data_IF_593696008074
#
_entry.id   IF_593696008074
#
_cell.length_a   1.000
_cell.length_b   1.000
_cell.length_c   1.000
_cell.angle_alpha   90.00
_cell.angle_beta   90.00
_cell.angle_gamma   90.00
#
_symmetry.space_group_name_H-M   'P 1'
#
loop_
_entity.id
_entity.type
_entity.pdbx_description
1 polymer ?
#
# COMPACT_ATOMS: atom_id res chain seq x y z
N UNK A 1 25.35 -43.89 23.00
CA UNK A 1 24.35 -42.23 23.64
C UNK A 1 25.14 -41.28 22.27
N UNK A 2 26.76 -41.62 21.75
CA UNK A 2 26.78 -40.41 21.04
C UNK A 2 25.68 -40.58 19.33
N UNK A 3 25.57 -42.13 18.95
CA UNK A 3 25.06 -42.00 17.34
C UNK A 3 23.50 -41.78 17.71
N UNK A 4 22.79 -41.57 19.37
CA UNK A 4 21.56 -41.60 19.09
C UNK A 4 21.62 -39.94 19.09
N UNK A 5 21.84 -39.19 19.41
CA UNK A 5 22.31 -37.73 19.37
C UNK A 5 22.35 -37.21 18.44
N UNK A 6 23.32 -37.51 17.58
CA UNK A 6 23.77 -37.10 15.87
C UNK A 6 22.01 -37.80 15.39
N UNK A 7 21.14 -38.78 15.85
CA UNK A 7 20.10 -38.69 14.71
C UNK A 7 19.06 -38.01 15.23
N UNK A 8 18.60 -37.67 16.53
CA UNK A 8 17.69 -36.81 16.68
C UNK A 8 18.08 -35.43 16.26
N UNK A 9 19.43 -34.81 15.50
CA UNK A 9 19.34 -33.53 15.63
C UNK A 9 19.61 -33.35 14.09
N UNK A 10 19.63 -34.80 13.39
CA UNK A 10 19.21 -35.06 11.75
C UNK A 10 17.61 -34.43 11.74
N UNK A 11 17.65 -35.27 12.45
CA UNK A 11 15.36 -35.25 12.42
C UNK A 11 15.17 -33.54 12.83
N UNK A 12 15.53 -32.83 13.99
CA UNK A 12 14.98 -31.50 14.32
C UNK A 12 15.37 -30.82 12.54
N UNK A 13 16.61 -31.01 12.20
CA UNK A 13 17.05 -30.27 10.78
C UNK A 13 15.97 -30.59 9.54
N UNK A 14 15.83 -31.70 9.67
CA UNK A 14 14.87 -32.38 8.41
C UNK A 14 13.39 -31.78 9.09
N UNK A 15 12.92 -31.69 10.77
CA UNK A 15 11.61 -31.16 10.55
C UNK A 15 11.43 -29.55 10.53
N UNK A 16 12.94 -28.78 10.75
CA UNK A 16 13.09 -27.53 10.47
C UNK A 16 12.98 -26.80 8.41
N UNK A 17 13.73 -28.12 7.93
CA UNK A 17 13.95 -27.83 6.51
C UNK A 17 12.53 -27.95 6.07
N UNK A 18 11.27 -29.17 6.48
CA UNK A 18 10.46 -29.18 5.99
C UNK A 18 9.34 -27.92 6.33
N UNK A 19 9.33 -27.81 7.79
CA UNK A 19 8.42 -26.73 7.98
C UNK A 19 8.97 -25.28 7.01
N UNK A 20 10.28 -24.88 6.94
CA UNK A 20 10.48 -24.11 6.07
C UNK A 20 10.00 -24.24 4.35
N UNK A 21 10.23 -25.14 4.03
CA UNK A 21 9.37 -25.81 2.61
C UNK A 21 7.92 -25.42 2.50
N UNK A 22 7.22 -26.00 3.89
CA UNK A 22 5.58 -25.78 4.09
C UNK A 22 5.23 -24.15 4.22
N UNK A 23 6.25 -23.48 5.02
CA UNK A 23 6.21 -22.07 5.11
C UNK A 23 6.37 -21.18 3.95
N UNK A 24 7.18 -22.12 2.83
CA UNK A 24 7.21 -21.25 1.41
C UNK A 24 5.98 -21.68 0.18
N UNK A 25 5.99 -22.73 0.73
CA UNK A 25 4.84 -23.36 -0.13
C UNK A 25 3.23 -23.12 -0.04
N UNK A 26 3.34 -22.11 1.22
CA UNK A 26 1.67 -21.30 2.02
C UNK A 26 1.65 -19.92 1.27
N UNK A 27 3.12 -19.56 0.73
CA UNK A 27 3.31 -17.69 0.33
C UNK A 27 2.77 -18.22 -1.88
N UNK A 28 3.10 -19.77 -1.97
CA UNK A 28 2.62 -19.58 -3.30
C UNK A 28 1.25 -19.28 -4.29
N UNK A 29 0.29 -19.88 -3.02
CA UNK A 29 -1.55 -20.22 -3.71
C UNK A 29 -2.17 -18.69 -3.36
N UNK A 30 -1.77 -18.10 -4.18
CA UNK A 30 -3.05 -17.22 -4.66
C UNK A 30 -2.47 -16.33 -5.93
N UNK A 31 -2.05 -16.69 -6.71
CA UNK A 31 -1.78 -16.37 -7.69
C UNK A 31 -2.99 -15.95 -8.37
N UNK A 32 -3.52 -14.92 -8.57
CA UNK A 32 -4.26 -14.14 -9.45
C UNK A 32 -3.60 -14.41 -10.95
N UNK A 33 -4.60 -14.89 -12.25
CA UNK A 33 -3.84 -15.59 -13.36
C UNK A 33 -3.48 -14.17 -14.55
N UNK A 34 -3.12 -12.69 -13.39
CA UNK A 34 -3.21 -11.37 -13.95
C UNK A 34 -1.60 -11.29 -13.88
N UNK A 35 -1.01 -12.06 -12.68
CA UNK A 35 0.60 -11.59 -11.75
C UNK A 35 1.69 -12.11 -12.42
N UNK A 36 2.14 -12.25 -14.05
CA UNK A 36 2.70 -13.25 -14.55
C UNK A 36 4.46 -12.90 -14.51
N UNK A 37 4.84 -11.83 -13.80
CA UNK A 37 5.78 -11.29 -13.58
C UNK A 37 6.91 -11.48 -11.66
N UNK A 38 6.00 -12.58 -11.16
CA UNK A 38 6.80 -12.40 -9.74
C UNK A 38 6.38 -11.71 -8.60
N UNK A 39 5.72 -10.81 -9.42
CA UNK A 39 5.00 -9.98 -7.98
C UNK A 39 4.65 -10.90 -6.86
N UNK A 40 4.33 -10.24 -5.87
CA UNK A 40 3.75 -11.16 -4.38
C UNK A 40 2.81 -9.83 -4.12
N UNK A 41 1.51 -10.71 -3.65
CA UNK A 41 0.31 -9.98 -3.18
C UNK A 41 0.53 -10.07 -1.57
N UNK A 42 0.74 -8.88 -0.90
CA UNK A 42 0.25 -8.79 0.74
C UNK A 42 -0.67 -8.06 0.90
N UNK A 43 -1.93 -9.09 1.04
CA UNK A 43 -3.46 -7.95 0.67
C UNK A 43 -3.55 -7.19 -0.22
N UNK A 44 -3.96 -6.03 -0.31
CA UNK A 44 -3.95 -5.02 -0.95
C UNK A 44 -2.57 -4.44 -1.72
N UNK A 45 -1.93 -4.98 -1.04
CA UNK A 45 -0.08 -4.67 -2.01
C UNK A 45 0.37 -5.71 -2.68
N UNK A 46 1.26 -5.15 -3.70
CA UNK A 46 1.64 -6.02 -4.80
C UNK A 46 3.16 -5.45 -4.81
N UNK A 47 4.01 -6.10 -4.69
CA UNK A 47 4.87 -6.09 -4.14
C UNK A 47 6.04 -6.32 -5.20
N UNK A 48 7.39 -6.20 -5.32
CA UNK A 48 8.40 -6.73 -6.50
C UNK A 48 8.78 -7.32 -5.45
N UNK A 49 9.80 -8.59 -5.99
CA UNK A 49 10.58 -9.19 -5.20
C UNK A 49 11.72 -8.63 -4.28
N UNK A 50 12.55 -7.34 -4.94
CA UNK A 50 13.03 -6.59 -4.54
C UNK A 50 12.35 -5.33 -3.28
N UNK A 51 11.29 -5.39 -3.43
CA UNK A 51 10.58 -4.78 -2.12
C UNK A 51 9.93 -5.97 -1.27
N UNK A 52 9.54 -7.30 -1.50
CA UNK A 52 9.44 -8.11 -0.41
C UNK A 52 10.58 -8.15 0.57
N UNK A 53 11.22 -8.85 -0.38
CA UNK A 53 12.94 -8.97 -0.07
C UNK A 53 13.55 -7.65 1.30
N UNK A 54 13.44 -6.25 0.59
CA UNK A 54 13.72 -5.13 1.23
C UNK A 54 12.65 -5.23 2.70
N UNK A 55 11.03 -5.54 2.46
CA UNK A 55 10.36 -5.49 4.07
C UNK A 55 10.70 -6.39 4.88
N UNK A 56 10.51 -7.56 4.48
CA UNK A 56 10.44 -8.62 5.04
C UNK A 56 11.42 -10.39 5.15
N UNK A 57 12.65 -9.73 4.96
CA UNK A 57 14.31 -10.82 4.58
C UNK A 57 15.16 -10.21 5.72
N UNK A 58 15.24 -11.24 6.54
CA UNK A 58 16.23 -11.41 7.59
C UNK A 58 17.83 -11.31 7.31
N UNK A 59 18.12 -10.98 6.25
CA UNK A 59 20.12 -11.21 5.88
C UNK A 59 20.80 -9.64 6.30
N UNK A 60 21.99 -9.94 7.20
CA UNK A 60 22.65 -9.23 6.86
C UNK A 60 23.55 -9.07 5.87
N UNK A 61 23.26 -9.73 4.59
CA UNK A 61 23.98 -9.69 3.13
C UNK A 61 23.42 -9.29 1.92
N UNK A 62 22.84 -8.23 2.13
CA UNK A 62 22.56 -7.45 0.92
C UNK A 62 23.20 -6.15 0.94
N UNK A 63 24.39 -6.29 0.15
CA UNK A 63 24.92 -5.28 0.10
C UNK A 63 24.51 -4.10 -1.18
N UNK A 64 23.87 -2.65 -0.42
CA UNK A 64 23.72 -2.00 -0.92
C UNK A 64 22.93 -1.60 -2.14
N UNK A 65 21.52 -1.79 -1.24
CA UNK A 65 20.52 -1.14 -1.90
C UNK A 65 18.78 -1.32 -1.31
N UNK A 66 18.42 -0.27 -0.86
CA UNK A 66 16.57 -0.79 -0.13
C UNK A 66 16.22 -0.57 0.84
N UNK A 67 15.23 0.24 0.76
CA UNK A 67 13.99 0.83 2.17
C UNK A 67 14.65 2.20 3.14
N UNK A 68 15.69 3.02 2.13
CA UNK A 68 16.14 4.34 2.57
C UNK A 68 16.30 4.86 1.25
N UNK A 69 16.07 5.74 0.02
CA UNK A 69 16.63 6.39 -0.99
C UNK A 69 15.33 6.66 -1.73
N UNK A 70 15.38 8.02 -2.26
CA UNK A 70 14.70 8.78 -2.86
C UNK A 70 13.87 7.96 -4.42
N UNK A 71 14.72 7.13 -3.90
CA UNK A 71 14.22 5.86 -5.94
C UNK A 71 13.04 5.13 -5.59
N UNK A 72 12.17 5.11 -4.62
CA UNK A 72 10.43 4.32 -4.78
C UNK A 72 9.35 5.87 -4.99
N UNK A 73 10.07 7.28 -4.65
CA UNK A 73 8.98 8.35 -4.64
C UNK A 73 8.74 8.75 -6.35
N UNK A 74 8.24 9.61 -6.41
CA UNK A 74 7.99 9.66 -7.80
C UNK A 74 8.66 10.52 -8.21
N UNK A 75 9.29 10.97 -9.07
CA UNK A 75 10.11 12.05 -9.41
C UNK A 75 9.56 13.37 -9.54
N UNK A 76 9.91 14.37 -8.50
CA UNK A 76 9.33 15.72 -8.35
C UNK A 76 7.92 15.42 -7.92
N UNK A 77 7.23 14.36 -7.41
CA UNK A 77 6.33 14.49 -6.60
C UNK A 77 5.20 14.47 -8.42
N UNK A 78 5.39 14.08 -9.45
CA UNK A 78 5.04 14.00 -10.45
C UNK A 78 4.66 13.14 -10.90
N UNK A 79 3.01 12.33 -11.30
CA UNK A 79 2.66 10.71 -10.92
C UNK A 79 2.17 10.98 -12.40
N UNK A 80 2.37 10.57 -13.48
CA UNK A 80 1.79 10.15 -14.77
C UNK A 80 1.24 9.02 -14.53
N UNK A 81 0.29 9.14 -15.35
CA UNK A 81 -1.18 7.93 -14.81
C UNK A 81 -1.87 7.96 -16.53
N UNK A 82 -2.25 6.66 -17.08
CA UNK A 82 -2.72 6.14 -18.34
C UNK A 82 -3.70 5.26 -17.57
N UNK A 83 -4.97 5.18 -18.38
CA UNK A 83 -5.94 4.64 -18.13
C UNK A 83 -6.58 3.49 -19.20
N UNK A 84 -6.67 2.22 -18.85
CA UNK A 84 -7.04 1.65 -19.40
C UNK A 84 -8.28 1.85 -20.11
N UNK A 85 -8.60 1.37 -21.56
CA UNK A 85 -9.78 1.41 -22.03
C UNK A 85 -11.15 0.98 -21.59
N UNK A 86 -12.33 1.20 -21.54
CA UNK A 86 -13.73 0.72 -21.37
C UNK A 86 -14.65 1.03 -19.80
N UNK A 87 -13.22 1.96 -18.84
CA UNK A 87 -14.06 2.45 -17.92
C UNK A 87 -15.17 3.16 -18.42
N UNK A 88 -16.67 2.97 -17.54
CA UNK A 88 -17.13 3.60 -17.06
C UNK A 88 -16.91 5.01 -16.86
N UNK A 89 -17.88 5.91 -17.66
CA UNK A 89 -17.52 7.89 -17.20
C UNK A 89 -17.56 7.99 -15.87
N UNK A 90 -18.40 7.31 -14.93
CA UNK A 90 -18.73 7.67 -14.33
C UNK A 90 -17.87 7.17 -13.36
N UNK A 91 -17.10 6.30 -12.92
CA UNK A 91 -16.26 5.45 -12.16
C UNK A 91 -14.66 6.71 -12.76
N UNK A 92 -14.37 6.84 -14.21
CA UNK A 92 -13.23 7.32 -14.45
C UNK A 92 -13.61 9.00 -13.32
N UNK A 93 -14.61 9.89 -13.62
CA UNK A 93 -14.59 10.55 -12.59
C UNK A 93 -14.72 10.56 -10.88
N UNK A 94 -15.28 9.31 -10.46
CA UNK A 94 -14.60 8.94 -8.76
C UNK A 94 -12.88 8.63 -8.96
N UNK A 95 -12.66 8.47 -9.72
CA UNK A 95 -11.06 8.26 -9.81
C UNK A 95 -10.09 9.23 -9.81
N UNK A 96 -10.56 9.85 -10.87
CA UNK A 96 -9.89 11.43 -11.14
C UNK A 96 -10.19 12.07 -10.05
N UNK A 97 -11.30 12.20 -9.13
CA UNK A 97 -12.30 12.99 -8.05
C UNK A 97 -11.00 12.50 -7.33
N UNK A 98 -10.54 11.17 -6.53
CA UNK A 98 -9.04 11.00 -5.64
C UNK A 98 -8.27 11.17 -6.07
N UNK A 99 -7.68 11.28 -7.13
CA UNK A 99 -6.65 11.84 -7.45
C UNK A 99 -6.50 13.59 -7.16
N UNK A 100 -7.64 14.01 -7.76
CA UNK A 100 -7.23 15.68 -7.13
C UNK A 100 -7.50 15.92 -5.56
N UNK A 101 -8.33 15.36 -5.06
CA UNK A 101 -8.32 14.92 -2.76
C UNK A 101 -6.67 15.10 -2.84
N UNK A 102 -6.28 14.43 -3.05
CA UNK A 102 -4.99 14.21 -3.08
C UNK A 102 -3.85 15.46 -3.30
N UNK A 103 -4.00 15.82 -4.45
CA UNK A 103 -3.37 16.89 -4.96
C UNK A 103 -3.73 18.23 -4.90
N UNK A 104 -4.85 18.05 -3.49
CA UNK A 104 -4.85 19.15 -2.91
C UNK A 104 -4.69 19.54 -2.00
N UNK A 105 -4.18 18.50 -1.12
CA UNK A 105 -3.62 18.18 0.29
C UNK A 105 -1.86 17.88 0.15
N UNK A 106 -1.83 17.97 -1.15
CA UNK A 106 0.01 17.48 -1.10
C UNK A 106 0.79 18.32 -2.29
N UNK A 107 1.55 18.53 -1.94
CA UNK A 107 2.53 19.10 -3.37
C UNK A 107 2.70 17.78 -4.84
N UNK A 108 1.74 16.80 -4.35
CA UNK A 108 2.47 15.82 -5.53
C UNK A 108 1.04 15.83 -6.82
N UNK A 109 1.44 15.69 -7.88
CA UNK A 109 0.21 15.98 -9.28
C UNK A 109 0.07 14.45 -10.10
N UNK A 110 -0.99 14.43 -9.97
CA UNK A 110 -1.19 13.21 -10.95
C UNK A 110 -1.24 14.28 -12.43
N UNK A 111 -0.18 13.36 -13.28
CA UNK A 111 -0.84 14.19 -14.62
C UNK A 111 -1.44 12.92 -15.55
N UNK A 112 -2.29 12.89 -15.74
CA UNK A 112 -3.32 12.39 -16.64
C UNK A 112 -3.31 12.82 -18.28
N UNK A 113 -2.74 13.72 -18.42
CA UNK A 113 -3.24 14.64 -19.79
C UNK A 113 -1.87 14.41 -20.75
N UNK A 114 -0.82 14.19 -20.58
CA UNK A 114 0.56 14.32 -20.94
C UNK A 114 0.55 12.65 -21.85
N UNK A 115 0.96 12.58 -22.83
CA UNK A 115 0.93 11.50 -24.00
C UNK A 115 2.22 10.72 -23.07
N UNK A 116 2.40 9.56 -22.97
CA UNK A 116 3.33 8.55 -22.27
C UNK A 116 3.67 8.24 -23.19
N UNK A 117 4.99 7.84 -23.50
CA UNK A 117 6.17 6.81 -23.80
C UNK A 117 6.18 5.40 -23.05
N UNK A 118 6.12 4.17 -23.97
CA UNK A 118 6.61 3.10 -23.71
C UNK A 118 7.27 3.01 -22.67
N UNK A 119 8.55 3.89 -22.39
CA UNK A 119 9.50 3.35 -21.74
C UNK A 119 9.41 4.12 -20.21
N UNK A 120 8.25 5.62 -20.02
CA UNK A 120 8.48 6.19 -19.27
C UNK A 120 7.70 5.31 -17.70
N UNK A 121 8.08 5.48 -16.80
CA UNK A 121 7.01 4.87 -15.70
C UNK A 121 5.91 6.08 -15.34
N UNK A 122 4.89 5.10 -14.93
CA UNK A 122 3.61 5.66 -14.75
C UNK A 122 2.95 4.66 -14.11
N UNK A 123 1.92 5.44 -13.86
CA UNK A 123 0.56 4.42 -12.87
C UNK A 123 -0.76 3.97 -14.29
N UNK A 124 -0.42 2.51 -14.72
CA UNK A 124 -1.70 2.21 -15.42
C UNK A 124 -2.79 2.10 -14.87
N UNK A 125 -3.90 2.36 -14.67
CA UNK A 125 -5.00 1.96 -14.16
C UNK A 125 -5.66 1.03 -15.05
N UNK A 126 -6.41 0.04 -14.16
CA UNK A 126 -6.74 -1.32 -15.05
C UNK A 126 -7.82 -1.89 -13.94
N UNK A 127 -8.76 -2.54 -14.73
CA UNK A 127 -10.27 -3.05 -14.73
C UNK A 127 -9.63 -4.32 -13.71
N UNK A 128 -9.99 -4.56 -12.68
CA UNK A 128 -9.97 -5.99 -12.09
C UNK A 128 -10.64 -6.76 -11.08
N UNK A 129 -9.87 -7.42 -10.19
CA UNK A 129 -11.07 -8.00 -8.90
C UNK A 129 -11.35 -7.57 -7.67
N UNK A 130 -10.48 -6.41 -7.74
CA UNK A 130 -10.08 -6.04 -6.09
C UNK A 130 -9.68 -4.73 -6.58
N UNK A 131 -9.35 -3.94 -5.24
CA UNK A 131 -8.62 -2.80 -5.05
C UNK A 131 -6.76 -3.02 -4.48
N UNK A 132 -6.16 -2.74 -5.27
CA UNK A 132 -4.59 -3.04 -5.15
C UNK A 132 -3.79 -2.33 -6.07
N UNK A 133 -2.75 -2.23 -5.49
CA UNK A 133 -1.32 -0.84 -5.40
C UNK A 133 -0.41 -1.56 -5.54
N UNK A 134 0.68 -1.29 -6.18
CA UNK A 134 2.02 -1.14 -5.98
C UNK A 134 2.76 -0.13 -5.38
N UNK A 135 3.94 -0.68 -4.78
CA UNK A 135 4.06 0.67 -3.76
C UNK A 135 5.02 1.97 -4.22
N UNK A 136 5.04 2.78 -4.54
CA UNK A 136 6.00 3.96 -4.78
C UNK A 136 6.17 3.67 -6.46
N UNK A 137 7.02 4.16 -6.93
CA UNK A 137 7.18 4.14 -8.11
C UNK A 137 8.66 2.99 -8.39
N UNK A 138 8.20 1.96 -9.04
CA UNK A 138 9.06 0.99 -9.12
C UNK A 138 10.00 0.53 -10.37
N UNK A 139 9.99 2.01 -11.07
CA UNK A 139 11.14 2.69 -12.11
C UNK A 139 11.12 1.04 -12.95
N UNK A 140 10.04 0.34 -13.80
CA UNK A 140 10.38 -0.54 -14.43
C UNK A 140 9.08 -0.30 -15.66
N UNK A 141 8.53 0.88 -15.70
CA UNK A 141 7.58 0.98 -16.70
C UNK A 141 6.51 1.34 -16.27
N UNK A 142 5.29 0.83 -16.92
CA UNK A 142 3.83 0.63 -16.45
C UNK A 142 3.74 0.18 -15.39
N UNK A 143 3.28 0.46 -14.13
CA UNK A 143 3.07 -0.02 -12.99
C UNK A 143 1.58 -0.13 -12.76
N UNK A 144 0.19 -1.25 -12.17
CA UNK A 144 -0.71 -0.82 -12.12
C UNK A 144 -1.25 -1.02 -11.24
N UNK A 145 -2.27 0.10 -11.36
CA UNK A 145 -3.33 0.41 -10.09
C UNK A 145 -4.52 -0.55 -10.70
N UNK A 146 -4.54 -1.82 -9.79
CA UNK A 146 -6.01 -2.73 -10.35
C UNK A 146 -7.12 -1.88 -9.50
N UNK A 147 -7.90 -1.69 -10.25
CA UNK A 147 -9.33 -1.54 -9.30
C UNK A 147 -10.51 -2.07 -9.94
N UNK A 148 -11.62 -1.84 -9.00
CA UNK A 148 -12.78 -2.34 -9.28
C UNK A 148 -14.54 -1.38 -9.42
N UNK A 149 -15.41 -2.08 -9.89
CA UNK A 149 -16.68 -1.10 -9.63
C UNK A 149 -16.49 -0.52 -8.04
N UNK A 150 -16.35 -1.67 -6.87
CA UNK A 150 -16.29 -1.46 -5.65
C UNK A 150 -15.94 -0.45 -4.71
N UNK A 151 -14.70 -0.48 -5.34
CA UNK A 151 -13.39 0.92 -5.27
C UNK A 151 -14.30 1.97 -4.80
N UNK A 152 -14.70 2.61 -4.35
CA UNK A 152 -15.39 3.47 -3.45
C UNK A 152 -13.83 4.56 -3.72
N UNK A 153 -14.72 6.04 -3.45
CA UNK A 153 -13.55 7.07 -3.45
C UNK A 153 -12.22 6.81 -2.48
N UNK A 154 -12.93 6.48 -1.20
CA UNK A 154 -11.54 6.59 -0.32
C UNK A 154 -10.92 5.23 -0.21
N UNK A 155 -11.29 4.09 -0.82
CA UNK A 155 -10.61 2.70 -1.48
C UNK A 155 -9.27 3.43 -2.55
N UNK A 156 -9.41 4.12 -3.70
CA UNK A 156 -9.14 4.83 -4.24
C UNK A 156 -7.91 5.13 -4.12
N UNK A 157 -8.16 6.29 -3.18
CA UNK A 157 -7.20 7.51 -2.17
C UNK A 157 -6.18 6.19 -1.54
N UNK A 158 -7.07 5.45 -0.52
CA UNK A 158 -5.65 4.52 -0.09
C UNK A 158 -4.85 3.69 -1.17
N UNK A 159 -5.22 2.91 -2.26
CA UNK A 159 -4.68 2.60 -3.79
C UNK A 159 -3.45 3.89 -3.82
N UNK A 160 -4.24 4.53 -4.05
CA UNK A 160 -2.77 6.25 -4.58
C UNK A 160 -1.86 6.40 -3.61
N UNK A 161 -2.94 6.30 -2.44
CA UNK A 161 -1.34 6.47 -1.23
C UNK A 161 -0.42 5.26 -1.40
N UNK A 162 -0.87 4.22 -1.49
CA UNK A 162 0.28 2.67 -1.66
C UNK A 162 1.05 3.37 -3.07
N UNK A 163 0.49 3.64 -4.59
CA UNK A 163 1.43 4.07 -5.21
C UNK A 163 2.42 4.96 -5.00
N UNK A 164 1.98 6.15 -4.20
CA UNK A 164 2.89 6.91 -3.57
C UNK A 164 3.61 6.82 -2.49
N UNK A 165 3.90 5.49 -2.03
CA UNK A 165 5.01 5.26 -1.02
C UNK A 165 4.25 5.03 0.26
N UNK A 166 3.28 5.07 0.46
CA UNK A 166 2.93 4.63 2.17
C UNK A 166 2.50 3.11 2.22
N UNK A 167 2.65 2.42 3.33
CA UNK A 167 2.40 1.31 3.27
C UNK A 167 1.38 1.43 4.75
N UNK A 168 0.47 0.13 4.82
CA UNK A 168 -0.26 0.04 6.04
C UNK A 168 -0.32 0.41 7.09
N UNK A 169 -0.85 0.86 8.36
CA UNK A 169 -0.80 1.76 9.60
C UNK A 169 -0.48 0.64 10.93
N UNK A 170 -1.38 -0.40 10.36
CA UNK A 170 -1.26 -2.01 11.03
C UNK A 170 0.18 -2.59 11.16
N UNK A 171 1.14 -2.30 10.42
CA UNK A 171 2.36 -2.78 10.17
C UNK A 171 3.39 -2.28 10.68
N UNK A 172 3.24 -0.65 10.90
CA UNK A 172 3.94 0.22 11.90
C UNK A 172 5.21 -0.70 12.80
N UNK A 173 6.51 -0.44 13.05
CA UNK A 173 7.42 -1.21 14.10
C UNK A 173 6.51 -0.94 15.47
N UNK A 174 6.22 0.08 16.00
CA UNK A 174 5.57 0.84 17.02
C UNK A 174 4.35 -0.39 17.51
N UNK A 175 3.77 -0.62 15.96
CA UNK A 175 1.88 -0.56 16.36
C UNK A 175 1.19 -1.63 17.58
N UNK A 176 2.24 -2.39 18.60
CA UNK A 176 2.16 -3.24 19.42
C UNK A 176 1.71 -2.70 20.91
N UNK A 177 2.49 -1.30 20.36
CA UNK A 177 2.04 -0.07 21.78
C UNK A 177 0.36 0.15 21.65
N UNK A 178 -0.22 0.11 20.52
CA UNK A 178 -1.39 1.09 20.39
C UNK A 178 -2.35 0.01 19.72
N UNK A 179 -1.92 -1.09 19.41
CA UNK A 179 -3.35 -2.38 18.91
C UNK A 179 -2.22 -3.90 19.17
N UNK A 180 -3.66 -4.86 19.72
CA UNK A 180 -3.32 -6.14 19.59
C UNK A 180 -3.55 -6.84 18.65
N UNK A 181 -3.33 -7.72 18.17
CA UNK A 181 -3.46 -8.82 16.86
C UNK A 181 -4.04 -10.21 16.91
N UNK A 182 -5.45 -10.19 17.24
CA UNK A 182 -6.10 -11.51 17.92
C UNK A 182 -5.42 -12.58 16.74
N UNK A 183 -4.50 -13.43 16.47
CA UNK A 183 -3.88 -14.45 15.47
C UNK A 183 -5.08 -15.50 15.16
N UNK A 184 -5.50 -15.54 16.43
CA UNK A 184 -6.58 -17.02 16.36
C UNK A 184 -8.06 -16.82 15.36
N UNK A 185 -8.30 -15.31 15.40
CA UNK A 185 -9.35 -15.24 14.33
C UNK A 185 -9.02 -14.94 13.04
N UNK A 186 -7.61 -14.60 12.91
CA UNK A 186 -7.29 -14.43 11.05
C UNK A 186 -7.17 -15.92 10.61
N UNK A 187 -7.63 -15.43 9.11
CA UNK A 187 -8.21 -16.74 8.13
C UNK A 187 -6.43 -16.95 8.02
N UNK A 188 -6.19 -18.11 8.04
CA UNK A 188 -4.76 -18.47 8.20
C UNK A 188 -3.77 -18.26 6.64
N UNK A 189 -4.12 -18.10 5.43
CA UNK A 189 -3.77 -17.74 4.35
C UNK A 189 -3.53 -16.10 4.33
N UNK A 190 -4.53 -15.59 5.54
CA UNK A 190 -4.06 -14.02 5.50
C UNK A 190 -3.16 -13.81 6.63
N UNK A 191 -2.69 -14.33 6.95
CA UNK A 191 -2.03 -14.13 8.68
C UNK A 191 -0.49 -13.14 8.16
N UNK A 192 0.10 -13.46 6.87
CA UNK A 192 1.25 -12.89 6.59
C UNK A 192 0.88 -11.22 6.44
N UNK A 193 -0.78 -10.91 6.31
CA UNK A 193 -0.55 -9.56 5.87
C UNK A 193 -0.65 -8.27 7.16
N UNK A 194 -0.86 -9.45 8.47
CA UNK A 194 -0.39 -8.95 9.69
C UNK A 194 1.16 -8.54 10.38
N UNK A 195 2.19 -8.75 9.53
CA UNK A 195 3.32 -9.25 9.79
C UNK A 195 3.74 -7.76 9.78
N UNK A 196 4.52 -7.34 10.89
CA UNK A 196 5.41 -5.88 10.90
C UNK A 196 6.23 -6.39 9.94
N UNK A 197 7.23 -4.94 9.78
CA UNK A 197 8.06 -4.65 8.62
C UNK A 197 9.31 -4.87 9.82
N UNK A 198 9.94 -5.76 8.44
CA UNK A 198 11.49 -6.28 9.40
C UNK A 198 12.73 -5.07 9.49
N UNK A 199 12.45 -4.42 8.42
CA UNK A 199 13.27 -2.96 8.03
C UNK A 199 12.78 -1.89 8.91
N UNK A 200 13.29 -0.23 9.20
CA UNK A 200 12.99 0.55 9.63
C UNK A 200 12.19 1.40 8.63
N UNK A 201 10.86 1.30 8.65
CA UNK A 201 9.75 1.99 8.01
C UNK A 201 9.64 3.07 8.86
N UNK A 202 10.12 4.10 8.16
CA UNK A 202 9.61 5.85 8.42
C UNK A 202 8.35 5.94 8.57
N UNK A 203 8.13 6.62 9.91
CA UNK A 203 7.04 7.11 10.16
C UNK A 203 6.82 8.48 9.99
N UNK A 204 7.77 9.06 9.19
CA UNK A 204 8.08 10.54 9.04
C UNK A 204 8.03 11.50 10.26
N UNK A 205 8.45 11.47 11.36
CA UNK A 205 7.78 11.48 12.67
C UNK A 205 6.39 12.05 12.88
N UNK A 206 5.49 11.08 12.23
CA UNK A 206 4.73 11.06 12.80
C UNK A 206 4.29 10.25 13.63
N UNK A 207 2.89 10.11 14.91
CA UNK A 207 2.63 8.89 15.73
C UNK A 207 1.50 8.23 14.92
N UNK A 208 1.69 7.02 15.69
CA UNK A 208 0.49 5.67 15.47
C UNK A 208 -0.99 6.84 14.98
N UNK A 209 -1.51 6.34 14.40
CA UNK A 209 -2.93 6.89 13.84
C UNK A 209 -3.94 5.86 13.43
N UNK A 210 -4.70 5.38 14.68
CA UNK A 210 -5.92 4.76 14.25
C UNK A 210 -7.16 4.85 12.85
N UNK A 211 -6.60 6.34 12.77
CA UNK A 211 -7.89 7.30 11.97
C UNK A 211 -7.51 7.39 10.54
N UNK A 212 -6.18 6.75 10.27
CA UNK A 212 -5.03 6.80 9.21
C UNK A 212 -6.23 5.84 7.91
N UNK A 213 -6.50 6.06 6.68
CA UNK A 213 -6.95 5.61 6.02
C UNK A 213 -6.31 4.71 5.44
N UNK A 214 -4.87 4.30 5.88
CA UNK A 214 -3.73 3.19 5.19
C UNK A 214 -4.27 2.23 6.78
N UNK A 215 -5.45 2.45 7.29
CA UNK A 215 -4.83 1.10 8.65
C UNK A 215 -5.98 0.49 8.49
N UNK A 216 -5.94 -1.06 8.48
CA UNK A 216 -6.92 -1.85 8.56
C UNK A 216 -8.34 -1.82 9.21
N UNK A 217 -9.25 -3.06 8.57
CA UNK A 217 -10.45 -2.13 9.79
C UNK A 217 -10.35 -3.39 10.87
N UNK A 218 -11.36 -3.68 11.87
CA UNK A 218 -11.58 -4.48 12.99
C UNK A 218 -11.11 -5.82 12.46
N UNK A 219 -12.40 -5.59 12.14
CA UNK A 219 -12.57 -7.54 11.14
C UNK A 219 -11.87 -7.75 9.84
N UNK A 220 -10.73 -6.90 9.64
CA UNK A 220 -10.05 -7.27 8.04
C UNK A 220 -9.23 -8.94 8.72
N UNK A 221 -10.01 -9.72 7.42
CA UNK A 221 -9.42 -10.95 7.36
C UNK A 221 -10.00 -11.75 8.35
N UNK A 222 -10.92 -11.61 8.73
CA UNK A 222 -11.63 -12.72 9.89
C UNK A 222 -12.07 -13.74 9.36
N UNK A 223 -11.44 -14.65 9.85
CA UNK A 223 -11.99 -16.53 9.57
C UNK A 223 -13.92 -16.44 9.19
N UNK A 224 -14.71 -15.87 10.17
CA UNK A 224 -16.18 -15.67 10.64
C UNK A 224 -16.82 -14.26 9.95
N UNK A 225 -15.72 -13.50 9.73
CA UNK A 225 -15.70 -12.48 8.65
C UNK A 225 -16.97 -11.01 10.13
N UNK A 226 -17.07 -11.31 11.20
CA UNK A 226 -17.55 -10.76 12.77
C UNK A 226 -16.49 -10.89 13.58
N UNK A 227 -15.31 -11.58 14.35
CA UNK A 227 -14.78 -11.26 15.33
C UNK A 227 -13.32 -10.39 14.76
N UNK A 228 -12.94 -9.78 16.06
CA UNK A 228 -12.41 -8.82 15.76
C UNK A 228 -10.78 -9.56 15.98
N UNK A 229 -10.27 -9.64 14.67
CA UNK A 229 -8.92 -9.27 14.45
C UNK A 229 -7.55 -8.21 14.84
N UNK A 230 -7.89 -7.03 14.93
CA UNK A 230 -7.57 -5.82 15.31
C UNK A 230 -8.19 -5.31 16.50
N UNK A 231 -7.47 -5.28 17.81
CA UNK A 231 -8.12 -4.90 18.99
C UNK A 231 -7.45 -3.34 19.08
N UNK A 232 -7.93 -2.29 19.30
CA UNK A 232 -7.09 -0.87 19.79
C UNK A 232 -6.93 -0.97 21.34
N UNK A 233 -5.85 -0.56 22.05
CA UNK A 233 -5.49 -0.74 23.34
C UNK A 233 -6.24 0.30 23.83
N UNK A 234 -6.49 1.38 22.94
CA UNK A 234 -7.84 2.58 23.61
C UNK A 234 -9.16 2.27 23.05
N UNK A 235 -9.80 2.03 23.65
CA UNK A 235 -11.00 1.21 23.55
C UNK A 235 -11.99 2.51 22.60
N UNK A 236 -11.75 3.77 23.02
CA UNK A 236 -12.21 5.01 22.16
C UNK A 236 -12.03 5.62 20.80
N UNK A 237 -10.88 4.30 20.63
CA UNK A 237 -10.48 4.80 19.08
C UNK A 237 -10.99 3.16 18.45
N UNK A 238 -11.85 2.83 18.75
CA UNK A 238 -12.56 1.55 17.80
C UNK A 238 -13.20 1.88 16.86
N UNK A 239 -13.85 2.95 16.90
CA UNK A 239 -14.55 3.64 15.67
C UNK A 239 -14.02 4.30 14.47
N UNK A 240 -12.65 4.47 14.45
CA UNK A 240 -11.71 5.18 13.57
C UNK A 240 -10.91 3.96 12.83
N UNK A 241 -10.98 2.74 13.37
CA UNK A 241 -9.97 2.09 12.56
C UNK A 241 -10.43 1.56 11.13
N UNK A 242 -9.99 1.09 9.89
CA UNK A 242 -10.43 1.04 8.94
C UNK A 242 -11.34 1.46 8.17
N UNK A 243 -11.54 2.87 8.52
CA UNK A 243 -12.40 4.35 7.93
C UNK A 243 -11.74 4.50 6.19
N UNK A 244 -12.49 4.73 5.20
CA UNK A 244 -12.40 4.69 4.14
C UNK A 244 -13.37 6.01 3.56
N UNK A 245 -13.26 6.61 4.43
CA UNK A 245 -13.60 7.96 3.75
C UNK A 245 -12.87 8.95 3.33
N UNK A 246 -11.57 9.75 4.48
CA UNK A 246 -10.71 10.84 3.62
C UNK A 246 -9.88 10.32 4.17
N UNK A 247 -8.26 10.86 3.62
CA UNK A 247 -6.96 11.12 4.39
C UNK A 247 -7.32 11.73 5.88
N UNK A 248 -6.51 10.69 6.87
CA UNK A 248 -6.26 11.83 8.33
C UNK A 248 -5.18 12.67 8.02
N UNK A 249 -5.25 13.75 9.10
CA UNK A 249 -4.43 14.87 9.40
C UNK A 249 -2.90 14.14 9.08
N UNK A 250 -3.00 12.80 10.07
CA UNK A 250 -1.64 12.19 10.27
C UNK A 250 -1.32 11.86 8.41
N UNK A 251 -2.23 11.35 7.65
CA UNK A 251 -1.62 10.80 6.43
C UNK A 251 -1.09 12.00 5.57
N UNK A 252 -1.85 12.45 5.86
CA UNK A 252 -1.18 14.42 4.85
C UNK A 252 -0.31 14.97 5.36
N UNK A 253 0.37 14.60 6.69
CA UNK A 253 1.36 15.13 7.09
C UNK A 253 2.73 14.33 7.10
N UNK A 254 2.33 13.19 6.60
CA UNK A 254 3.26 11.93 6.80
C UNK A 254 3.27 11.95 4.95
N UNK A 255 2.58 12.01 3.72
CA UNK A 255 2.48 12.52 2.51
C UNK A 255 3.49 13.45 2.32
N UNK A 256 3.24 14.71 3.14
CA UNK A 256 4.16 16.32 2.79
C UNK A 256 5.27 15.74 3.39
N UNK A 257 5.51 15.30 4.14
CA UNK A 257 7.03 15.00 4.42
C UNK A 257 8.08 14.15 3.62
N UNK A 258 7.01 13.16 3.05
CA UNK A 258 8.16 12.44 2.24
C UNK A 258 7.85 12.64 1.16
N UNK A 259 7.26 13.93 0.57
CA UNK A 259 7.34 14.29 -0.80
C UNK A 259 8.30 15.51 -0.42
N UNK A 260 8.83 15.95 0.68
CA UNK A 260 9.51 17.70 0.88
C UNK A 260 8.68 18.35 0.32
N UNK A 261 7.07 18.22 0.49
CA UNK A 261 6.36 19.32 0.20
C UNK A 261 6.48 20.71 1.32
N UNK A 262 7.41 21.62 0.90
CA UNK A 262 7.79 22.78 1.59
C UNK A 262 6.68 23.90 0.87
N UNK A 263 6.12 24.24 1.87
CA UNK A 263 5.41 25.22 1.37
C UNK A 263 6.61 26.45 1.69
N UNK A 264 6.87 26.95 0.30
CA UNK A 264 7.88 28.19 0.50
C UNK A 264 6.81 29.37 1.24
N UNK A 265 7.53 29.59 1.86
CA UNK A 265 6.93 30.86 2.53
C UNK A 265 6.44 32.08 1.76
N UNK A 266 5.91 31.70 1.05
CA UNK A 266 5.01 32.92 0.40
C UNK A 266 3.45 32.76 0.32
N UNK A 267 2.97 34.58 0.19
CA UNK A 267 1.49 34.40 0.63
C UNK A 267 0.85 33.66 -0.09
N UNK A 268 0.36 32.28 -1.03
CA UNK A 268 -0.72 32.32 -1.86
C UNK A 268 -1.82 30.68 -0.96
N UNK A 269 -2.69 31.31 -0.65
CA UNK A 269 -3.54 30.87 -0.02
C UNK A 269 -4.03 29.57 -1.52
N UNK A 270 -3.99 28.90 -1.93
CA UNK A 270 -4.60 28.09 -3.37
C UNK A 270 -5.61 27.71 -2.94
N UNK A 271 -7.01 28.53 -2.58
CA UNK A 271 -8.33 28.61 -2.84
C UNK A 271 -8.63 27.70 -4.53
N UNK A 272 -8.61 26.57 -4.55
CA UNK A 272 -8.97 25.90 -5.56
C UNK A 272 -10.92 25.65 -5.08
N UNK A 273 -10.91 27.09 -6.00
CA UNK A 273 -12.84 27.15 -6.09
C UNK A 273 -13.30 25.70 -6.78
N UNK A 274 -14.32 25.18 -6.32
CA UNK A 274 -15.22 24.21 -6.16
C UNK A 274 -15.71 24.34 -7.80
N UNK A 275 -16.08 25.49 -7.85
CA UNK A 275 -17.13 25.88 -9.41
C UNK A 275 -16.29 26.12 -11.07
N UNK A 276 -14.93 26.44 -10.55
CA UNK A 276 -14.56 26.38 -12.07
C UNK A 276 -14.41 25.12 -13.26
N UNK A 277 -14.38 24.11 -12.71
CA UNK A 277 -13.69 22.70 -13.45
C UNK A 277 -14.65 22.35 -14.02
N UNK A 278 -16.20 23.27 -14.35
CA UNK A 278 -17.62 22.88 -15.04
C UNK A 278 -16.80 23.58 -16.46
N UNK A 279 -16.54 24.06 -16.64
CA UNK A 279 -16.21 25.18 -18.45
C UNK A 279 -15.06 24.26 -18.47
N UNK A 280 -14.74 23.65 -19.52
CA UNK A 280 -13.67 23.00 -20.64
C UNK A 280 -13.95 21.69 -20.97
N UNK A 281 -15.27 21.26 -21.15
CA UNK A 281 -15.46 19.74 -21.98
C UNK A 281 -16.86 20.08 -23.23
N UNK A 282 -16.62 20.90 -23.32
CA UNK A 282 -17.77 21.92 -24.29
C UNK A 282 -16.98 22.41 -25.40
N UNK A 283 -16.19 22.21 -26.33
CA UNK A 283 -16.02 22.98 -27.15
C UNK A 283 -14.40 21.82 -28.00
N UNK A 284 -14.76 20.82 -28.42
CA UNK A 284 -13.64 20.75 -30.14
C UNK A 284 -14.05 19.00 -30.02
N UNK A 285 -15.38 19.02 -31.43
CA UNK A 285 -15.29 18.04 -32.32
C UNK A 285 -14.87 16.33 -31.79
#
# INVERSE_FOLDING_TARGET
MQNLLKFIQIIIILISIFYDVKAKKVCYEMLDDDINDGLISVGDMILTPEQYASLFGNSSSMRRHGLAGSFRRWPNGVVPVVFEDGFKHSFLKRIKSAMRYIMRHSCVVFDWTTKITKKQDHILVKSGNRCASLIGCVKKGAQNLILNSECHKGNIIHELLHALGLLHMHTAKDRDDWILIVWDNIKDEAKFNFKKYTKQVSMFDTSYDYGSIMHYGINSFSKDQSSPTIIPLKASKKEKLGQREKMSEGDIIRLNRMYECYKEDDDQTYYYDEDEMMVDDFSSF
#
